data_IF_859035236230
#
_entry.id   IF_859035236230
#
_cell.length_a   1.000
_cell.length_b   1.000
_cell.length_c   1.000
_cell.angle_alpha   90.00
_cell.angle_beta   90.00
_cell.angle_gamma   90.00
#
_symmetry.space_group_name_H-M   'P 1'
#
loop_
_entity.id
_entity.type
_entity.pdbx_description
1 polymer ?
#
# COMPACT_ATOMS: atom_id res chain seq x y z
N UNK A 1 9.74 -19.46 -9.11
CA UNK A 1 10.28 -17.99 -9.12
C UNK A 1 9.39 -17.28 -9.66
N UNK A 2 9.05 -17.57 -10.96
CA UNK A 2 8.03 -16.32 -11.87
C UNK A 2 6.55 -16.77 -11.18
N UNK A 3 6.37 -18.03 -10.82
CA UNK A 3 4.91 -18.15 -10.42
C UNK A 3 4.68 -17.84 -8.78
N UNK A 4 5.30 -17.32 -8.24
CA UNK A 4 5.56 -17.09 -6.72
C UNK A 4 5.40 -14.93 -6.51
N UNK A 5 5.78 -14.42 -7.56
CA UNK A 5 5.79 -12.82 -7.26
C UNK A 5 4.75 -12.57 -7.45
N UNK A 6 3.45 -12.62 -8.03
CA UNK A 6 1.86 -12.11 -7.73
C UNK A 6 1.51 -12.62 -6.59
N UNK A 7 1.41 -13.80 -5.83
CA UNK A 7 1.16 -14.35 -4.86
C UNK A 7 1.82 -13.70 -3.59
N UNK A 8 3.31 -13.14 -3.85
CA UNK A 8 3.49 -12.46 -2.65
C UNK A 8 2.90 -11.15 -2.70
N UNK A 9 3.13 -10.65 -3.89
CA UNK A 9 2.39 -9.38 -3.96
C UNK A 9 1.06 -8.99 -3.31
N UNK A 10 0.37 -10.31 -3.43
CA UNK A 10 -1.22 -10.78 -2.81
C UNK A 10 -0.83 -10.54 -1.42
N UNK A 11 0.02 -11.18 -0.96
CA UNK A 11 0.15 -10.65 0.64
C UNK A 11 0.05 -9.06 1.44
N UNK A 12 0.50 -8.55 0.35
CA UNK A 12 0.62 -6.92 0.95
C UNK A 12 -0.53 -6.37 1.62
N UNK A 13 -1.78 -6.92 1.61
CA UNK A 13 -3.34 -6.89 2.30
C UNK A 13 -3.57 -7.53 3.49
N UNK A 14 -1.94 -8.29 3.74
CA UNK A 14 -1.97 -8.47 5.58
C UNK A 14 -0.70 -7.78 5.99
N UNK A 15 0.11 -6.92 5.43
CA UNK A 15 0.85 -6.35 6.59
C UNK A 15 -0.01 -4.82 6.79
N UNK A 16 -0.74 -4.65 8.49
CA UNK A 16 -1.18 -3.93 8.69
C UNK A 16 -0.38 -2.72 9.15
N UNK A 17 -0.62 -0.98 9.00
CA UNK A 17 0.26 -0.35 9.68
C UNK A 17 -0.48 0.77 10.57
N UNK A 18 0.23 1.37 11.16
CA UNK A 18 0.36 2.02 12.55
C UNK A 18 0.28 0.93 13.75
N UNK A 19 0.38 -0.05 13.85
CA UNK A 19 0.48 -1.13 15.32
C UNK A 19 0.66 -0.63 16.24
N UNK A 20 1.20 0.74 16.20
CA UNK A 20 0.97 1.26 17.95
C UNK A 20 0.39 2.17 18.14
N UNK A 21 -0.97 2.27 17.44
CA UNK A 21 -1.60 3.66 17.79
C UNK A 21 -3.08 3.16 17.38
N UNK A 22 -3.98 3.13 18.23
CA UNK A 22 -5.64 2.96 18.14
C UNK A 22 -5.71 3.85 16.92
N UNK A 23 -6.42 3.14 15.70
CA UNK A 23 -6.82 3.33 14.03
C UNK A 23 -8.46 3.73 14.15
N UNK A 24 -8.92 4.40 13.97
CA UNK A 24 -10.38 4.33 13.53
C UNK A 24 -10.83 3.40 12.15
N UNK A 25 -9.59 3.16 11.69
CA UNK A 25 -9.60 2.46 10.36
C UNK A 25 -8.42 1.85 10.25
N UNK A 26 -8.83 0.57 9.96
CA UNK A 26 -7.25 -0.26 10.05
C UNK A 26 -6.63 0.14 8.25
N UNK A 27 -5.46 0.90 8.11
CA UNK A 27 -4.40 0.97 6.88
C UNK A 27 -3.94 -0.66 6.77
N UNK A 28 -4.00 -1.24 5.49
CA UNK A 28 -2.84 -2.39 5.04
C UNK A 28 -2.01 -2.09 3.96
N UNK A 29 -0.62 -2.32 3.75
CA UNK A 29 0.37 -1.70 3.07
C UNK A 29 -0.03 -1.84 1.61
N UNK A 30 -1.03 -2.58 0.87
CA UNK A 30 -1.85 -2.64 -0.59
C UNK A 30 -2.39 -1.26 -0.70
N UNK A 31 -3.17 -0.49 0.12
CA UNK A 31 -4.17 0.26 0.59
C UNK A 31 -3.17 1.63 0.62
N UNK A 32 -2.33 1.77 1.32
CA UNK A 32 -1.40 3.05 1.70
C UNK A 32 -0.23 3.10 -0.27
N UNK A 33 0.42 2.24 -0.69
CA UNK A 33 1.18 1.82 -1.60
C UNK A 33 0.44 2.30 -2.89
N UNK A 34 -0.78 1.99 -3.21
CA UNK A 34 -1.99 2.63 -4.31
C UNK A 34 -2.09 4.41 -4.30
N UNK A 35 -2.56 4.43 -2.95
CA UNK A 35 -2.71 5.81 -2.56
C UNK A 35 -1.04 6.49 -2.86
N UNK A 36 -0.66 6.23 -2.36
CA UNK A 36 1.03 7.37 -2.44
C UNK A 36 1.10 6.82 -4.22
N UNK A 37 0.77 5.91 -4.50
CA UNK A 37 1.12 5.92 -6.35
C UNK A 37 0.30 7.13 -7.12
N UNK A 38 -0.90 7.30 -6.50
CA UNK A 38 -1.73 8.34 -7.29
C UNK A 38 -1.22 9.64 -6.95
N UNK A 39 -1.11 9.54 -5.79
CA UNK A 39 -0.64 11.15 -5.51
C UNK A 39 0.37 11.69 -5.55
N UNK A 40 1.84 10.78 -5.60
CA UNK A 40 2.98 10.98 -6.45
C UNK A 40 3.03 11.58 -8.01
N UNK A 41 1.84 10.36 -8.56
CA UNK A 41 2.18 11.11 -9.77
C UNK A 41 1.23 12.02 -10.27
N UNK A 42 0.29 12.58 -9.59
CA UNK A 42 -0.68 13.63 -9.31
C UNK A 42 0.38 15.16 -9.44
N UNK A 43 1.18 14.77 -8.21
CA UNK A 43 2.41 15.85 -7.82
C UNK A 43 3.44 16.05 -9.12
N UNK A 44 3.61 14.70 -9.29
CA UNK A 44 4.79 14.94 -10.40
C UNK A 44 4.38 15.63 -12.22
N UNK A 45 2.51 15.62 -12.10
CA UNK A 45 2.56 16.62 -13.21
C UNK A 45 2.11 18.11 -12.77
N UNK A 46 2.07 18.59 -11.65
CA UNK A 46 2.34 19.93 -11.05
C UNK A 46 3.22 20.63 -12.01
N UNK A 47 3.36 21.71 -12.66
CA UNK A 47 4.49 22.04 -12.84
C UNK A 47 4.77 23.28 -12.24
#
# INVERSE_FOLDING_TARGET
MANEFYALLGRMRYITRWGLMRNTFSENIAEHSYQTAVLAHALALIR
#
